data_IF_846312338422
#
_entry.id   IF_846312338422
#
_cell.length_a   1.000
_cell.length_b   1.000
_cell.length_c   1.000
_cell.angle_alpha   90.00
_cell.angle_beta   90.00
_cell.angle_gamma   90.00
#
_symmetry.space_group_name_H-M   'P 1'
#
loop_
_entity.id
_entity.type
_entity.pdbx_description
1 polymer ?
#
# COMPACT_ATOMS: atom_id res chain seq x y z
N UNK A 1 -7.14 -6.07 -16.83
CA UNK A 1 -7.91 -6.72 -15.66
C UNK A 1 -7.29 -6.92 -14.62
N UNK A 2 -5.83 -6.83 -15.08
CA UNK A 2 -4.82 -7.53 -13.73
C UNK A 2 -4.78 -6.34 -12.68
N UNK A 3 -4.42 -5.05 -13.95
CA UNK A 3 -4.62 -3.59 -12.79
C UNK A 3 -5.88 -3.47 -11.78
N UNK A 4 -7.03 -3.28 -12.11
CA UNK A 4 -8.64 -3.71 -10.93
C UNK A 4 -8.01 -4.94 -9.86
N UNK A 5 -7.87 -6.13 -10.51
CA UNK A 5 -7.63 -7.09 -9.57
C UNK A 5 -6.60 -6.40 -8.73
N UNK A 6 -5.12 -6.20 -8.89
CA UNK A 6 -4.39 -6.08 -8.01
C UNK A 6 -4.96 -4.55 -7.12
N UNK A 7 -5.63 -3.75 -7.82
CA UNK A 7 -5.76 -2.43 -7.04
C UNK A 7 -7.17 -3.05 -5.86
N UNK A 8 -7.83 -4.06 -6.33
CA UNK A 8 -8.81 -4.36 -5.77
C UNK A 8 -7.96 -5.26 -4.51
N UNK A 9 -7.34 -5.86 -4.65
CA UNK A 9 -6.43 -6.81 -3.32
C UNK A 9 -6.02 -5.55 -2.54
N UNK A 10 -5.35 -4.96 -3.05
CA UNK A 10 -4.13 -3.70 -2.16
C UNK A 10 -5.40 -2.62 -0.95
N UNK A 11 -6.55 -2.11 -1.96
CA UNK A 11 -7.30 -1.87 -1.03
C UNK A 11 -8.26 -2.45 -0.11
N UNK A 12 -8.08 -3.87 -0.63
CA UNK A 12 -9.02 -4.57 0.73
C UNK A 12 -7.57 -4.86 1.41
N UNK A 13 -6.49 -5.09 1.55
CA UNK A 13 -5.18 -5.34 2.41
C UNK A 13 -5.41 -4.01 3.10
N UNK A 14 -5.52 -2.71 2.76
CA UNK A 14 -5.98 -1.59 3.53
C UNK A 14 -7.11 -1.35 4.68
N UNK A 15 -7.84 -1.91 3.96
CA UNK A 15 -9.06 -2.05 4.83
C UNK A 15 -8.94 -3.02 5.70
N UNK A 16 -8.61 -4.16 5.56
CA UNK A 16 -8.88 -4.89 6.70
C UNK A 16 -7.80 -4.70 7.77
N UNK A 17 -6.58 -4.00 7.70
CA UNK A 17 -5.42 -3.30 8.62
C UNK A 17 -6.22 -2.21 9.37
N UNK A 18 -6.96 -0.95 8.31
CA UNK A 18 -7.35 0.29 9.04
C UNK A 18 -8.47 -0.17 10.02
N UNK A 19 -9.47 -1.55 9.86
CA UNK A 19 -10.08 -2.37 10.42
C UNK A 19 -9.89 -2.43 11.74
N UNK A 20 -8.53 -3.48 11.57
CA UNK A 20 -8.11 -3.65 12.83
C UNK A 20 -7.26 -3.07 13.89
N UNK A 21 -7.50 -1.70 13.55
CA UNK A 21 -6.80 -0.66 14.54
C UNK A 21 -8.24 0.20 14.96
N UNK A 22 -9.22 0.24 13.94
CA UNK A 22 -10.48 1.07 14.21
C UNK A 22 -11.76 0.76 14.12
N UNK A 23 -12.74 1.19 15.46
CA UNK A 23 -14.08 0.59 15.45
C UNK A 23 -15.16 1.51 14.83
N UNK A 24 -14.55 1.81 13.20
CA UNK A 24 -15.82 2.48 12.61
C UNK A 24 -17.08 1.99 12.19
N UNK A 25 -18.46 2.44 12.05
CA UNK A 25 -19.33 1.89 11.90
C UNK A 25 -19.54 1.59 10.63
N UNK A 26 -20.10 0.86 9.71
CA UNK A 26 -20.15 0.38 8.37
C UNK A 26 -21.04 1.36 7.29
N UNK A 27 -20.30 2.13 7.18
CA UNK A 27 -21.16 3.38 6.20
C UNK A 27 -19.99 3.63 5.03
N UNK A 28 -19.96 4.06 3.86
CA UNK A 28 -19.65 4.36 3.01
C UNK A 28 -18.12 5.10 3.44
N UNK A 29 -18.32 6.30 3.68
CA UNK A 29 -17.53 7.29 4.07
C UNK A 29 -16.37 6.36 5.00
N UNK A 30 -17.11 6.00 6.06
CA UNK A 30 -15.80 4.91 7.04
C UNK A 30 -15.52 4.33 6.36
N UNK A 31 -15.73 3.30 5.08
CA UNK A 31 -14.98 2.86 4.28
C UNK A 31 -13.84 3.06 3.48
N UNK A 32 -13.93 4.46 3.39
CA UNK A 32 -12.71 5.44 2.76
C UNK A 32 -11.53 5.35 3.88
N UNK A 33 -12.09 6.24 4.79
CA UNK A 33 -11.22 6.26 6.65
C UNK A 33 -10.65 4.88 6.52
N UNK A 34 -11.00 3.64 6.39
CA UNK A 34 -10.30 2.44 6.75
C UNK A 34 -9.71 2.45 5.98
N UNK A 35 -9.92 2.27 4.69
CA UNK A 35 -8.20 2.01 3.20
C UNK A 35 -7.58 2.87 4.11
N UNK A 36 -7.97 4.32 4.01
CA UNK A 36 -6.45 5.25 4.31
C UNK A 36 -6.03 5.13 5.73
N UNK A 37 -6.62 4.70 6.90
CA UNK A 37 -5.62 4.76 7.50
C UNK A 37 -4.67 3.39 7.94
N UNK A 38 -5.27 2.67 7.10
CA UNK A 38 -4.45 0.76 6.62
C UNK A 38 -3.49 1.71 6.01
N UNK A 39 -3.66 2.17 4.92
CA UNK A 39 -2.75 2.46 4.44
C UNK A 39 -1.59 3.03 4.83
N UNK A 40 -1.53 4.68 5.81
CA UNK A 40 -0.72 5.11 6.62
C UNK A 40 -0.05 3.98 7.67
N UNK A 41 -0.61 2.95 8.07
CA UNK A 41 -0.42 2.46 8.83
C UNK A 41 0.62 1.20 8.34
N UNK A 42 0.11 1.00 7.07
CA UNK A 42 1.29 0.05 6.22
C UNK A 42 2.58 0.75 5.77
N UNK A 43 2.36 2.07 5.72
CA UNK A 43 3.84 2.84 5.38
C UNK A 43 4.00 3.38 6.59
N UNK A 44 3.90 3.42 7.40
CA UNK A 44 5.10 3.48 8.79
C UNK A 44 5.58 2.08 9.09
N UNK A 45 5.05 1.05 8.82
CA UNK A 45 5.40 0.11 9.40
C UNK A 45 6.49 -0.37 8.13
N UNK A 46 6.27 -0.32 7.23
CA UNK A 46 7.37 -0.11 6.51
C UNK A 46 8.34 0.24 6.10
N UNK A 47 8.38 2.16 6.63
CA UNK A 47 9.39 2.65 7.12
C UNK A 47 9.99 2.14 8.35
N UNK A 48 9.46 1.92 9.28
CA UNK A 48 10.10 0.83 10.64
C UNK A 48 11.08 -0.18 9.76
N UNK A 49 10.01 -1.25 9.50
CA UNK A 49 11.22 -2.54 9.02
C UNK A 49 12.69 -2.01 7.53
N UNK A 50 12.36 -0.90 7.43
CA UNK A 50 13.42 -0.77 6.26
C UNK A 50 14.44 0.09 7.08
N UNK A 51 14.61 0.20 8.00
CA UNK A 51 15.91 0.69 8.84
C UNK A 51 16.53 -1.02 9.00
N UNK A 52 15.81 -2.20 9.11
CA UNK A 52 16.52 -3.54 9.59
C UNK A 52 16.22 -4.24 8.19
N UNK A 53 15.53 -4.34 7.17
CA UNK A 53 15.44 -5.07 6.63
C UNK A 53 14.99 -4.58 5.43
N UNK A 54 15.53 -4.95 3.78
CA UNK A 54 15.02 -4.37 2.60
C UNK A 54 13.12 -4.77 2.39
N UNK A 55 12.93 -3.99 1.81
CA UNK A 55 11.34 -4.43 1.38
C UNK A 55 11.55 -4.80 0.25
N UNK A 56 12.10 -6.46 -0.13
CA UNK A 56 11.51 -7.36 -1.24
C UNK A 56 10.24 -7.79 -1.20
N UNK A 57 10.25 -8.55 -2.40
CA UNK A 57 9.02 -8.75 -2.44
C UNK A 57 8.72 -10.41 -1.65
N UNK A 58 9.09 -10.78 -1.21
CA UNK A 58 9.60 -11.97 -0.36
C UNK A 58 8.79 -11.17 1.14
N UNK A 59 9.96 -9.87 1.50
CA UNK A 59 9.44 -9.48 3.00
C UNK A 59 8.45 -8.76 2.81
N UNK A 60 7.92 -8.32 1.51
CA UNK A 60 6.65 -7.51 1.58
C UNK A 60 5.05 -8.86 2.00
N UNK A 61 5.63 -9.35 1.30
CA UNK A 61 4.44 -10.95 1.69
C UNK A 61 4.60 -11.27 2.69
N UNK A 62 5.38 -11.52 3.15
CA UNK A 62 5.23 -12.08 4.61
C UNK A 62 4.44 -11.21 5.49
N UNK A 63 4.81 -9.85 5.40
CA UNK A 63 3.97 -8.68 6.12
C UNK A 63 2.45 -8.21 5.83
N UNK A 64 2.27 -8.86 4.57
CA UNK A 64 1.01 -8.98 4.37
C UNK A 64 0.17 -9.85 5.18
N UNK A 65 0.74 -10.43 4.21
CA UNK A 65 0.26 -12.41 5.20
C UNK A 65 0.18 -11.88 7.35
N UNK A 66 1.32 -11.38 7.73
CA UNK A 66 1.16 -11.66 8.67
C UNK A 66 0.20 -10.42 9.29
N UNK A 67 -0.27 -9.30 8.92
CA UNK A 67 -1.24 -8.38 9.00
C UNK A 67 -2.75 -9.30 8.68
N UNK A 68 -3.05 -9.64 7.20
CA UNK A 68 -4.01 -10.63 7.47
C UNK A 68 -4.27 -11.55 8.45
N UNK A 69 -3.22 -12.16 8.75
CA UNK A 69 -3.28 -13.13 10.01
C UNK A 69 -4.09 -12.62 11.31
N UNK A 70 -3.33 -11.38 11.30
CA UNK A 70 -3.36 -10.93 12.91
C UNK A 70 -5.04 -9.80 12.17
N UNK A 71 -5.05 -9.61 11.40
CA UNK A 71 -7.29 -9.08 10.95
C UNK A 71 -7.72 -10.37 11.55
N UNK A 72 -7.49 -11.35 10.89
CA UNK A 72 -8.88 -12.71 11.06
C UNK A 72 -8.78 -12.73 12.81
N UNK A 73 -7.91 -12.22 13.27
CA UNK A 73 -7.54 -12.94 15.04
C UNK A 73 -8.41 -11.73 15.60
N UNK A 74 -7.97 -10.38 15.08
CA UNK A 74 -8.98 -9.62 16.31
C UNK A 74 -10.11 -9.35 15.65
N UNK A 75 -10.64 -9.71 14.15
CA UNK A 75 -11.81 -9.07 13.46
C UNK A 75 -12.86 -10.16 13.67
N UNK A 76 -14.22 -9.76 13.89
CA UNK A 76 -15.25 -10.85 13.73
C UNK A 76 -15.67 -11.33 12.40
N UNK A 77 -15.87 -12.05 11.67
CA UNK A 77 -15.60 -12.46 10.37
C UNK A 77 -16.71 -11.53 10.05
N UNK A 78 -17.87 -11.45 10.74
CA UNK A 78 -19.48 -10.73 10.60
C UNK A 78 -18.95 -9.22 10.47
N UNK A 79 -18.34 -8.33 10.99
CA UNK A 79 -17.99 -7.44 11.15
C UNK A 79 -17.23 -7.19 9.91
N UNK A 80 -16.65 -8.15 8.70
CA UNK A 80 -15.32 -8.58 7.95
C UNK A 80 -16.42 -7.76 6.49
N UNK A 81 -17.36 -8.93 6.38
CA UNK A 81 -18.35 -9.45 5.19
C UNK A 81 -19.37 -8.70 5.65
N UNK A 82 -19.57 -7.65 5.77
CA UNK A 82 -21.08 -7.09 5.66
C UNK A 82 -21.22 -6.48 3.61
N UNK A 83 -22.48 -7.38 3.31
CA UNK A 83 -22.29 -7.02 1.80
C UNK A 83 -22.60 -5.09 1.61
N UNK A 84 -23.04 -4.16 2.42
CA UNK A 84 -22.75 -2.66 2.10
C UNK A 84 -21.74 -2.34 2.15
N UNK A 85 -20.43 -3.07 3.13
CA UNK A 85 -19.42 -2.81 3.07
C UNK A 85 -18.70 -3.79 1.82
N UNK A 86 -19.20 -4.42 1.07
CA UNK A 86 -18.16 -4.51 0.20
C UNK A 86 -19.01 -4.19 -1.17
N UNK A 87 -20.08 -3.73 -1.35
CA UNK A 87 -20.39 -2.70 -2.73
C UNK A 87 -19.48 -1.62 -2.62
N UNK A 88 -19.39 -0.77 -1.48
CA UNK A 88 -18.82 0.72 -1.19
C UNK A 88 -17.28 0.22 -1.22
N UNK A 89 -16.83 -1.21 -1.08
CA UNK A 89 -15.33 -1.57 -1.78
C UNK A 89 -15.00 -1.64 -2.97
N UNK A 90 -16.08 -1.93 -3.74
CA UNK A 90 -16.20 -2.25 -5.05
C UNK A 90 -15.97 -1.49 -6.09
N UNK A 91 -16.88 -0.16 -5.60
CA UNK A 91 -16.89 1.02 -5.87
C UNK A 91 -15.45 1.78 -5.33
N UNK A 92 -14.66 1.91 -4.44
CA UNK A 92 -13.61 2.60 -4.27
C UNK A 92 -12.45 1.57 -4.97
N UNK A 93 -12.76 0.53 -5.25
CA UNK A 93 -11.79 -0.20 -6.56
C UNK A 93 -11.79 0.47 -7.53
N UNK A 94 -12.90 0.07 -8.22
CA UNK A 94 -13.39 1.09 -9.16
C UNK A 94 -12.79 2.19 -9.75
N UNK A 95 -13.19 3.39 -8.58
CA UNK A 95 -12.87 4.52 -9.02
C UNK A 95 -11.42 4.37 -8.95
N UNK A 96 -10.70 3.78 -7.66
CA UNK A 96 -9.05 3.88 -8.10
C UNK A 96 -8.32 3.35 -8.98
N UNK A 97 -9.12 2.39 -9.51
CA UNK A 97 -7.97 2.03 -11.11
C UNK A 97 -8.42 2.87 -11.80
N UNK A 98 -9.72 3.87 -12.13
CA UNK A 98 -10.15 4.79 -13.26
C UNK A 98 -8.83 5.89 -12.94
N UNK A 99 -8.66 6.56 -11.74
CA UNK A 99 -7.84 6.90 -11.30
C UNK A 99 -6.14 7.02 -11.77
N UNK A 100 -5.62 5.65 -11.48
CA UNK A 100 -4.53 4.89 -12.07
C UNK A 100 -4.78 4.77 -13.31
N UNK A 101 -5.52 4.47 -14.32
CA UNK A 101 -5.45 5.03 -15.91
C UNK A 101 -5.71 6.21 -16.48
N UNK A 102 -5.99 7.12 -15.53
CA UNK A 102 -6.07 8.69 -15.92
C UNK A 102 -4.70 9.22 -15.70
N UNK A 103 -3.80 8.33 -14.69
CA UNK A 103 -2.70 8.91 -14.26
C UNK A 103 -2.29 9.31 -15.54
N UNK A 104 -1.00 10.16 -15.86
CA UNK A 104 0.10 10.29 -16.14
C UNK A 104 1.29 9.43 -15.87
N UNK A 105 1.45 8.76 -16.35
CA UNK A 105 2.96 7.86 -15.82
C UNK A 105 3.97 8.45 -16.46
N UNK A 106 3.91 8.76 -17.55
CA UNK A 106 4.96 9.50 -18.12
C UNK A 106 5.59 10.81 -17.62
N UNK A 107 4.94 10.83 -16.20
CA UNK A 107 6.00 12.49 -15.77
C UNK A 107 7.17 12.30 -15.38
N UNK A 108 8.22 13.32 -16.34
CA UNK A 108 9.53 13.32 -16.25
C UNK A 108 9.58 12.62 -15.03
N UNK A 109 9.66 13.13 -13.97
CA UNK A 109 10.15 12.93 -12.64
C UNK A 109 9.59 11.27 -11.83
N UNK A 110 9.28 10.62 -12.13
CA UNK A 110 8.13 9.55 -12.08
C UNK A 110 10.11 8.60 -12.49
N UNK A 111 10.51 8.48 -13.55
CA UNK A 111 11.40 7.60 -13.83
C UNK A 111 13.08 8.41 -13.49
N UNK A 112 12.68 9.75 -13.15
CA UNK A 112 14.41 10.58 -12.27
C UNK A 112 14.42 9.89 -11.55
N UNK A 113 13.65 9.99 -10.17
CA UNK A 113 13.97 9.65 -9.09
C UNK A 113 12.69 8.94 -8.07
N UNK A 114 11.73 8.99 -8.61
CA UNK A 114 10.26 8.20 -7.77
C UNK A 114 10.51 6.91 -7.90
N UNK A 115 10.64 6.17 -9.43
CA UNK A 115 10.95 4.45 -9.43
C UNK A 115 12.07 3.97 -8.92
N UNK A 116 13.21 5.03 -9.45
CA UNK A 116 14.74 4.61 -8.61
C UNK A 116 14.47 4.45 -6.94
N UNK A 117 13.77 5.65 -6.60
CA UNK A 117 13.68 4.87 -5.03
C UNK A 117 12.69 4.28 -4.69
N UNK A 118 11.88 4.01 -4.59
CA UNK A 118 11.05 2.50 -4.80
C UNK A 118 12.05 1.27 -5.02
N UNK A 119 12.52 1.47 -5.98
CA UNK A 119 13.60 0.22 -6.28
C UNK A 119 14.27 0.14 -5.11
N UNK A 120 15.15 1.66 -5.03
CA UNK A 120 16.53 1.04 -3.96
C UNK A 120 15.64 0.69 -2.52
N UNK A 121 14.93 0.91 -2.16
CA UNK A 121 13.89 0.45 -0.97
C UNK A 121 13.59 -1.23 -1.14
N UNK A 122 12.82 -1.30 -2.16
CA UNK A 122 12.77 -3.11 -2.50
C UNK A 122 14.50 -3.75 -2.36
N UNK A 123 15.37 -3.46 -2.98
CA UNK A 123 16.53 -3.60 -3.00
C UNK A 123 17.68 -3.77 -1.70
N UNK A 124 17.39 -2.89 -1.30
CA UNK A 124 18.29 -2.38 -0.21
C UNK A 124 17.52 -1.80 1.41
N UNK A 125 18.34 -1.92 2.38
CA UNK A 125 17.60 -1.26 3.44
C UNK A 125 18.12 0.36 3.34
N UNK A 126 17.23 0.90 4.10
CA UNK A 126 17.82 2.09 4.50
C UNK A 126 18.96 2.75 4.44
N UNK A 127 19.37 3.59 3.51
CA UNK A 127 20.78 3.91 3.23
C UNK A 127 21.16 5.54 3.46
N UNK A 128 21.51 5.75 4.81
CA UNK A 128 21.91 7.31 4.96
C UNK A 128 22.49 8.08 4.35
N UNK A 129 22.07 9.39 3.51
CA UNK A 129 23.19 10.04 3.10
C UNK A 129 23.20 10.01 1.51
N UNK A 130 21.76 9.51 0.97
CA UNK A 130 21.61 9.62 -0.25
C UNK A 130 21.46 11.04 -0.91
N UNK A 131 21.40 11.61 -0.01
CA UNK A 131 20.95 13.41 -0.75
C UNK A 131 22.60 13.73 -0.80
N UNK A 132 23.53 12.88 -0.42
CA UNK A 132 24.98 13.27 -0.79
C UNK A 132 25.65 13.13 -2.53
N UNK A 133 24.39 11.74 -2.73
CA UNK A 133 24.39 11.33 -4.12
C UNK A 133 24.03 12.00 -5.06
N UNK A 134 22.78 12.20 -4.48
CA UNK A 134 21.82 13.38 -5.26
C UNK A 134 20.47 13.56 -4.30
N UNK A 135 20.43 15.26 -4.39
CA UNK A 135 19.94 15.68 -3.70
C UNK A 135 18.35 15.79 -3.91
N UNK A 136 17.98 15.27 -5.24
CA UNK A 136 16.45 15.07 -5.18
C UNK A 136 15.69 13.18 -4.37
N UNK A 137 16.70 12.99 -3.88
CA UNK A 137 16.83 11.77 -2.91
C UNK A 137 16.23 12.28 -1.39
N UNK A 138 16.60 13.94 -1.14
CA UNK A 138 16.07 13.89 0.04
C UNK A 138 14.89 14.77 -0.17
N UNK A 139 13.70 14.63 -1.00
CA UNK A 139 12.61 14.73 -1.07
C UNK A 139 11.54 13.32 -1.13
N UNK A 140 11.82 12.40 0.13
CA UNK A 140 10.92 11.42 0.48
C UNK A 140 10.08 11.11 1.07
N UNK A 141 8.70 11.05 0.49
CA UNK A 141 7.42 10.92 0.95
C UNK A 141 7.71 9.16 1.43
N UNK A 142 6.57 9.77 2.67
CA UNK A 142 6.04 8.24 2.77
C UNK A 142 4.94 7.67 2.27
N UNK A 143 4.40 7.86 1.11
CA UNK A 143 3.85 7.24 0.14
C UNK A 143 5.10 6.64 -0.75
N UNK A 144 5.93 6.93 -0.57
CA UNK A 144 6.96 5.89 -1.56
C UNK A 144 7.48 4.30 -0.98
N UNK A 145 7.06 4.34 0.58
CA UNK A 145 7.50 3.13 1.41
C UNK A 145 6.29 2.64 1.28
N UNK A 146 5.13 3.07 0.79
CA UNK A 146 3.72 2.80 0.83
C UNK A 146 3.47 1.50 -0.69
N UNK A 147 4.38 2.51 -1.67
CA UNK A 147 4.54 1.79 -2.89
C UNK A 147 5.55 0.50 -2.80
N UNK A 148 6.45 0.78 -2.15
CA UNK A 148 7.72 0.28 -1.74
C UNK A 148 6.84 -1.54 -1.43
N UNK A 149 6.44 -1.42 -0.31
CA UNK A 149 5.75 -2.44 0.59
C UNK A 149 4.64 -2.96 -0.25
N UNK A 150 3.86 -2.19 -1.09
CA UNK A 150 2.61 -2.76 -2.03
C UNK A 150 3.68 -4.20 -3.15
N UNK A 151 4.63 -4.16 -3.56
CA UNK A 151 5.45 -4.60 -4.63
C UNK A 151 5.00 -6.04 -3.49
N UNK A 152 4.81 -7.06 -3.93
CA UNK A 152 4.27 -8.81 -3.44
C UNK A 152 4.19 -9.25 -4.16
N UNK A 153 4.66 -10.62 -3.95
CA UNK A 153 3.84 -11.62 -4.94
C UNK A 153 2.74 -11.79 -5.87
N UNK A 154 1.87 -11.16 -5.29
CA UNK A 154 0.65 -10.99 -6.39
C UNK A 154 0.14 -9.52 -7.33
N UNK A 155 1.39 -8.73 -6.94
CA UNK A 155 1.47 -7.41 -7.39
C UNK A 155 2.78 -7.41 -8.35
N UNK A 156 3.58 -8.32 -8.01
CA UNK A 156 4.88 -7.94 -8.28
C UNK A 156 5.62 -6.84 -8.36
N UNK A 157 5.77 -5.67 -9.61
CA UNK A 157 6.79 -4.37 -9.74
C UNK A 157 5.51 -3.61 -9.79
N UNK A 158 4.20 -4.43 -10.09
CA UNK A 158 3.04 -3.05 -10.42
C UNK A 158 2.44 -2.28 -9.14
N UNK A 159 3.06 -2.59 -8.13
CA UNK A 159 2.46 -1.95 -6.79
C UNK A 159 3.06 -0.46 -6.86
N UNK A 160 4.21 -0.29 -7.39
CA UNK A 160 4.69 0.92 -7.82
C UNK A 160 3.57 1.90 -8.46
N UNK A 161 2.33 1.73 -9.49
CA UNK A 161 1.50 2.21 -9.68
C UNK A 161 0.40 2.57 -8.66
N UNK A 162 0.26 1.86 -7.92
CA UNK A 162 -0.65 1.47 -6.89
C UNK A 162 -0.73 2.73 -5.19
#
# INVERSE_FOLDING_TARGET
>A
MIIFLNTFLTCFLYYIIGRSYTNLKNNFSNCCLLIINGAIILSFFALLINFFFKLSIITNTIIALAFIIYAFYKISYEKIVNIQNFKSFIFISLFATILIFLADSNRPDSGLYHFPFIKLLNDEKIIIGLTNINSRFGNISIIQYLQAISNNILTETNGMLL
#
